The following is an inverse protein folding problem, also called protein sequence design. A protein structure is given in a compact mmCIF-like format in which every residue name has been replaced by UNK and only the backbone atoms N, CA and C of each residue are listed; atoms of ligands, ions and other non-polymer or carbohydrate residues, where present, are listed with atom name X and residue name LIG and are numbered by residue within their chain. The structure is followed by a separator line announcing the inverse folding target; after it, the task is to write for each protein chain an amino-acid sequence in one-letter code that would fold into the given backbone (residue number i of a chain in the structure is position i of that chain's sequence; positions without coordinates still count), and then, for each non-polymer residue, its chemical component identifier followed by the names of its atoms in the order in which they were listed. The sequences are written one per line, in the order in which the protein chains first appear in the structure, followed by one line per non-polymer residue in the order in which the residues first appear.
data_IF_411261653422
#
_entry.id   IF_411261653422
#
_cell.length_a   1.000
_cell.length_b   1.000
_cell.length_c   1.000
_cell.angle_alpha   90.00
_cell.angle_beta   90.00
_cell.angle_gamma   90.00
#
_symmetry.space_group_name_H-M   'P 1'
#
loop_
_entity.id
_entity.type
_entity.pdbx_description
1 polymer ?
#
# COMPACT_ATOMS: atom_id res chain seq x y z
N UNK A 1 -67.68 -67.89 1.02
CA UNK A 1 -66.52 -67.69 1.34
C UNK A 1 -65.87 -68.24 2.27
N UNK A 2 -64.57 -68.19 2.07
CA UNK A 2 -63.70 -68.96 2.97
C UNK A 2 -62.64 -67.85 3.89
N UNK A 3 -63.35 -67.40 4.76
CA UNK A 3 -62.43 -66.78 5.82
C UNK A 3 -60.77 -66.65 5.71
N UNK A 4 -60.16 -66.51 5.31
CA UNK A 4 -58.78 -67.00 5.25
C UNK A 4 -58.12 -66.17 6.82
N UNK A 5 -58.03 -66.87 8.06
CA UNK A 5 -57.49 -66.05 9.22
C UNK A 5 -56.05 -66.45 9.11
N UNK A 6 -55.29 -65.40 9.60
CA UNK A 6 -53.74 -65.88 9.05
C UNK A 6 -53.25 -66.01 10.49
N UNK A 7 -52.50 -66.60 10.98
CA UNK A 7 -51.71 -67.66 11.57
C UNK A 7 -51.02 -66.46 12.34
N UNK A 8 -50.70 -66.46 14.05
CA UNK A 8 -49.66 -65.40 14.53
C UNK A 8 -48.54 -65.40 14.24
N UNK A 9 -47.86 -66.44 13.51
CA UNK A 9 -46.59 -66.45 12.24
C UNK A 9 -46.47 -65.83 11.53
N UNK A 10 -47.36 -66.19 10.54
CA UNK A 10 -47.73 -64.94 9.50
C UNK A 10 -48.16 -63.42 9.60
N UNK A 11 -48.81 -63.51 10.40
CA UNK A 11 -48.44 -61.75 11.24
C UNK A 11 -47.35 -61.02 11.20
N UNK A 12 -46.67 -62.25 12.12
CA UNK A 12 -45.38 -61.37 12.69
C UNK A 12 -44.21 -61.09 11.49
N UNK A 13 -44.33 -62.27 10.63
CA UNK A 13 -43.43 -62.33 9.55
C UNK A 13 -43.77 -61.00 8.45
N UNK A 14 -45.35 -60.77 8.63
CA UNK A 14 -45.57 -59.84 7.56
C UNK A 14 -45.44 -58.10 8.39
N UNK A 15 -45.30 -58.52 9.78
CA UNK A 15 -44.93 -56.93 10.73
C UNK A 15 -43.54 -56.79 10.21
N UNK A 16 -42.64 -57.31 10.85
CA UNK A 16 -41.16 -58.02 10.41
C UNK A 16 -41.12 -56.98 8.48
N UNK A 17 -41.45 -57.76 7.91
CA UNK A 17 -41.16 -57.13 6.26
C UNK A 17 -41.68 -55.46 6.45
N UNK A 18 -42.79 -55.62 6.29
CA UNK A 18 -43.33 -53.75 6.75
C UNK A 18 -42.25 -53.10 7.49
N UNK A 19 -41.92 -53.56 8.20
CA UNK A 19 -40.59 -52.06 9.59
C UNK A 19 -39.44 -52.23 8.64
N UNK A 20 -39.12 -53.44 8.27
CA UNK A 20 -38.09 -53.37 7.52
C UNK A 20 -38.10 -52.51 6.08
N UNK A 21 -39.35 -52.14 5.71
CA UNK A 21 -39.50 -51.63 4.12
C UNK A 21 -39.57 -49.99 4.72
N UNK A 22 -40.00 -50.15 5.92
CA UNK A 22 -40.59 -48.54 6.01
C UNK A 22 -39.11 -47.56 6.31
N UNK A 23 -38.15 -48.37 7.49
CA UNK A 23 -36.70 -48.23 7.79
C UNK A 23 -35.88 -48.10 6.88
N UNK A 24 -36.16 -48.44 5.18
CA UNK A 24 -35.35 -48.62 4.17
C UNK A 24 -35.66 -47.63 3.59
N UNK A 25 -36.79 -47.31 3.51
CA UNK A 25 -37.55 -45.76 2.59
C UNK A 25 -37.03 -44.73 3.13
N UNK A 26 -37.23 -44.62 4.56
CA UNK A 26 -37.20 -43.56 5.28
C UNK A 26 -35.11 -43.35 5.24
N UNK A 27 -34.36 -44.52 5.19
CA UNK A 27 -33.25 -44.14 5.07
C UNK A 27 -32.86 -43.65 3.78
N UNK A 28 -33.35 -43.88 2.34
CA UNK A 28 -33.22 -43.77 1.98
C UNK A 28 -34.16 -42.41 1.23
N UNK A 29 -34.92 -41.79 1.81
CA UNK A 29 -35.34 -40.35 2.28
C UNK A 29 -34.53 -39.62 2.64
N UNK A 30 -33.57 -39.75 3.54
CA UNK A 30 -32.77 -38.90 4.44
C UNK A 30 -31.75 -38.61 3.62
N UNK A 31 -31.05 -39.92 3.00
CA UNK A 31 -30.20 -39.89 1.85
C UNK A 31 -30.30 -38.58 1.27
N UNK A 32 -31.48 -38.32 0.31
CA UNK A 32 -31.66 -37.55 -1.50
C UNK A 32 -31.84 -36.67 -0.09
N UNK A 33 -32.34 -36.25 0.53
CA UNK A 33 -32.58 -35.00 1.07
C UNK A 33 -31.06 -34.34 1.51
N UNK A 34 -29.80 -35.38 2.39
CA UNK A 34 -28.81 -34.81 2.49
C UNK A 34 -27.87 -34.31 0.80
N UNK A 35 -27.99 -35.46 -0.27
CA UNK A 35 -27.54 -35.24 -1.19
C UNK A 35 -28.15 -33.65 -1.74
N UNK A 36 -29.41 -33.49 -1.59
CA UNK A 36 -30.05 -32.20 -2.27
C UNK A 36 -29.43 -31.02 -1.59
N UNK A 37 -29.58 -30.87 -0.05
CA UNK A 37 -28.91 -29.80 0.37
C UNK A 37 -27.22 -30.07 0.55
N UNK A 38 -26.79 -30.60 0.07
CA UNK A 38 -25.43 -30.78 -0.34
C UNK A 38 -25.36 -30.10 -1.78
N UNK A 39 -25.76 -30.62 -2.59
CA UNK A 39 -26.14 -29.69 -4.15
C UNK A 39 -26.62 -28.42 -4.23
N UNK A 40 -26.92 -27.91 -2.95
CA UNK A 40 -27.94 -26.63 -2.65
C UNK A 40 -26.58 -26.02 -2.12
N UNK A 41 -26.16 -26.21 -1.18
CA UNK A 41 -24.81 -25.51 -0.65
C UNK A 41 -23.81 -25.60 -1.59
N UNK A 42 -23.72 -26.22 -2.48
CA UNK A 42 -22.69 -26.58 -3.59
C UNK A 42 -22.39 -25.12 -5.08
N UNK A 43 -24.14 -25.04 -5.18
CA UNK A 43 -25.01 -24.29 -6.07
C UNK A 43 -24.52 -22.74 -5.39
N UNK A 44 -24.55 -22.88 -3.51
CA UNK A 44 -24.93 -21.39 -3.52
C UNK A 44 -23.05 -20.86 -3.28
N UNK A 45 -22.06 -22.09 -3.13
CA UNK A 45 -20.72 -21.48 -2.96
C UNK A 45 -20.15 -21.35 -4.82
N UNK A 46 -20.86 -21.78 -5.48
CA UNK A 46 -20.51 -21.58 -6.84
C UNK A 46 -20.23 -20.43 -7.66
N UNK A 47 -21.48 -19.42 -6.81
CA UNK A 47 -22.29 -18.35 -7.15
C UNK A 47 -21.39 -17.31 -6.75
N UNK A 48 -20.52 -17.63 -5.32
CA UNK A 48 -19.62 -16.61 -5.18
C UNK A 48 -18.67 -16.27 -6.28
N UNK A 49 -18.74 -15.99 -7.53
CA UNK A 49 -18.16 -14.98 -8.62
C UNK A 49 -17.74 -14.02 -7.99
N UNK A 50 -16.25 -14.26 -7.18
CA UNK A 50 -15.67 -12.56 -6.98
C UNK A 50 -15.64 -11.77 -8.43
N UNK A 51 -16.69 -10.91 -8.17
CA UNK A 51 -17.13 -9.89 -8.46
C UNK A 51 -15.97 -8.96 -8.34
N UNK A 52 -14.79 -9.05 -9.44
CA UNK A 52 -13.78 -8.09 -9.25
C UNK A 52 -14.36 -7.03 -9.64
N UNK A 53 -14.18 -5.80 -8.62
CA UNK A 53 -14.55 -4.69 -8.55
C UNK A 53 -13.66 -3.77 -9.53
N UNK A 54 -14.62 -3.19 -10.39
CA UNK A 54 -14.35 -2.40 -11.63
C UNK A 54 -13.51 -1.61 -11.21
N UNK A 55 -13.87 -0.69 -10.02
CA UNK A 55 -13.66 0.33 -9.25
C UNK A 55 -12.78 -0.05 -7.68
N UNK A 56 -11.43 0.87 -7.80
CA UNK A 56 -10.51 0.85 -6.63
C UNK A 56 -11.16 1.69 -5.67
N UNK A 57 -12.21 1.28 -4.64
CA UNK A 57 -12.35 2.38 -3.85
C UNK A 57 -11.57 2.05 -2.03
N UNK A 58 -11.66 2.63 -1.23
CA UNK A 58 -11.35 3.10 0.14
C UNK A 58 -12.77 2.70 1.18
N UNK A 59 -13.23 1.38 1.25
CA UNK A 59 -14.65 0.81 1.77
C UNK A 59 -14.35 -0.06 2.77
N UNK A 60 -14.88 -0.25 3.81
CA UNK A 60 -14.85 -0.77 4.81
C UNK A 60 -14.83 -2.33 4.43
N UNK A 61 -14.94 -3.61 5.73
CA UNK A 61 -15.33 -5.04 5.03
C UNK A 61 -16.81 -5.22 4.55
N UNK A 62 -17.83 -4.13 4.97
CA UNK A 62 -19.43 -4.45 4.35
C UNK A 62 -19.27 -3.74 3.16
N UNK A 63 -18.24 -2.90 2.34
CA UNK A 63 -18.16 -2.15 1.07
C UNK A 63 -18.83 -0.37 1.56
N UNK A 64 -18.76 -0.24 2.85
CA UNK A 64 -19.76 0.72 2.72
C UNK A 64 -17.93 2.24 2.82
N UNK A 65 -18.33 3.22 1.88
CA UNK A 65 -16.94 4.63 1.52
C UNK A 65 -17.26 5.46 2.29
N UNK A 66 -16.18 6.52 3.02
CA UNK A 66 -16.18 7.26 3.36
C UNK A 66 -16.59 7.09 4.80
N UNK A 67 -15.95 5.67 5.31
CA UNK A 67 -16.69 5.19 6.70
C UNK A 67 -18.04 5.48 7.32
N UNK A 68 -18.97 5.76 6.04
CA UNK A 68 -20.41 6.00 6.53
C UNK A 68 -20.63 7.65 6.67
N UNK A 69 -19.68 8.15 6.14
CA UNK A 69 -19.82 9.84 6.11
C UNK A 69 -20.57 10.34 4.85
N UNK A 70 -22.07 11.42 4.94
CA UNK A 70 -22.53 11.61 3.91
C UNK A 70 -21.89 12.41 2.82
N UNK A 71 -21.30 12.02 1.64
CA UNK A 71 -20.84 12.50 0.76
C UNK A 71 -21.49 14.05 -0.06
N UNK A 72 -22.74 14.31 0.35
CA UNK A 72 -22.98 15.46 -0.21
C UNK A 72 -22.76 16.25 1.24
N UNK A 73 -23.28 15.62 2.31
CA UNK A 73 -22.83 17.24 3.28
C UNK A 73 -21.43 17.79 3.15
N UNK A 74 -20.29 17.03 2.81
CA UNK A 74 -19.32 17.77 2.64
C UNK A 74 -19.62 19.36 1.98
N UNK A 75 -20.41 18.92 0.95
CA UNK A 75 -20.58 20.32 -0.10
C UNK A 75 -21.65 21.16 0.75
N UNK A 76 -22.86 20.96 1.03
CA UNK A 76 -24.09 21.35 1.42
C UNK A 76 -24.02 22.08 3.00
N UNK A 77 -22.66 21.36 3.42
CA UNK A 77 -23.22 21.55 5.32
C UNK A 77 -21.99 22.15 5.19
N UNK A 78 -20.66 21.89 4.77
CA UNK A 78 -19.10 22.25 4.82
C UNK A 78 -18.66 21.52 5.65
N UNK A 79 -19.20 20.49 6.18
CA UNK A 79 -18.54 19.15 7.36
C UNK A 79 -18.66 18.14 7.12
N UNK A 80 -18.19 16.73 7.55
CA UNK A 80 -18.44 15.81 7.99
C UNK A 80 -19.34 15.41 8.51
N UNK A 81 -20.84 14.81 8.27
CA UNK A 81 -21.81 14.60 8.47
C UNK A 81 -21.93 12.86 9.01
N UNK A 82 -22.24 12.30 9.58
CA UNK A 82 -22.79 10.71 9.47
C UNK A 82 -23.99 10.22 9.04
N UNK A 83 -24.03 9.48 7.65
CA UNK A 83 -24.68 9.20 7.08
C UNK A 83 -25.42 7.79 8.13
N UNK A 84 -26.45 7.52 7.86
CA UNK A 84 -27.59 6.59 8.05
C UNK A 84 -27.70 5.38 7.06
N UNK A 85 -27.36 4.13 7.62
CA UNK A 85 -27.73 2.96 6.61
C UNK A 85 -29.07 2.67 6.00
N UNK A 86 -30.29 3.72 6.95
CA UNK A 86 -31.55 3.52 6.02
C UNK A 86 -31.71 4.64 4.50
N UNK A 87 -30.58 5.61 4.65
CA UNK A 87 -30.56 6.55 3.37
C UNK A 87 -29.44 5.85 2.93
N UNK A 88 -29.12 5.00 1.87
CA UNK A 88 -27.82 4.17 1.30
C UNK A 88 -27.82 4.31 -0.50
N UNK A 89 -27.09 4.27 -1.03
CA UNK A 89 -26.97 4.01 -2.85
C UNK A 89 -25.84 3.62 -2.92
N UNK A 90 -25.56 2.29 -3.86
CA UNK A 90 -24.85 1.58 -3.95
C UNK A 90 -24.10 2.60 -5.85
N UNK A 91 -23.25 2.86 -5.83
CA UNK A 91 -22.74 3.63 -6.78
C UNK A 91 -20.92 3.20 -6.95
N UNK A 92 -20.33 2.81 -8.11
CA UNK A 92 -19.40 2.57 -8.25
C UNK A 92 -18.70 1.25 -7.32
N UNK A 93 -19.36 0.10 -7.55
CA UNK A 93 -18.53 -1.01 -6.19
C UNK A 93 -18.49 -0.48 -5.08
N UNK A 94 -19.30 0.69 -4.46
CA UNK A 94 -19.19 1.66 -3.17
C UNK A 94 -20.80 1.62 -2.73
N UNK A 95 -20.98 1.47 -0.97
CA UNK A 95 -21.82 1.64 -0.70
C UNK A 95 -21.83 3.28 -0.23
N UNK A 96 -22.58 4.39 -0.48
CA UNK A 96 -23.27 5.26 0.33
C UNK A 96 -23.77 5.68 1.29
N UNK A 97 -23.73 6.21 2.29
CA UNK A 97 -24.55 6.16 3.42
C UNK A 97 -25.04 7.97 3.48
N UNK A 98 -26.36 8.69 3.66
CA UNK A 98 -26.55 9.73 3.49
C UNK A 98 -27.49 10.38 4.81
N UNK A 99 -27.33 11.74 5.49
CA UNK A 99 -27.67 12.23 6.84
C UNK A 99 -29.27 12.12 6.74
N UNK A 100 -29.98 12.35 5.67
CA UNK A 100 -31.48 12.34 4.96
C UNK A 100 -31.77 12.25 3.82
N UNK A 101 -33.23 11.46 3.81
CA UNK A 101 -33.23 11.71 2.08
C UNK A 101 -33.44 12.33 0.63
N UNK A 102 -33.09 13.53 1.47
CA UNK A 102 -32.72 14.84 0.38
C UNK A 102 -31.55 14.63 0.28
N UNK A 103 -30.54 14.34 0.93
CA UNK A 103 -29.14 14.26 0.59
C UNK A 103 -28.82 12.90 -0.61
N UNK A 104 -29.48 11.29 0.30
CA UNK A 104 -29.85 10.96 -1.01
C UNK A 104 -30.46 10.97 -2.61
N UNK A 105 -31.00 12.02 -2.41
CA UNK A 105 -32.06 12.27 -3.34
C UNK A 105 -30.83 13.20 -4.46
N UNK A 106 -30.11 13.99 -4.07
CA UNK A 106 -29.24 15.07 -4.86
C UNK A 106 -27.89 14.16 -5.17
N UNK A 107 -27.09 12.99 -4.29
CA UNK A 107 -26.42 12.21 -5.06
C UNK A 107 -26.98 11.46 -5.86
N UNK A 108 -28.58 10.56 -5.92
CA UNK A 108 -28.99 9.89 -7.03
C UNK A 108 -28.95 10.89 -8.34
N UNK A 109 -29.27 12.45 -8.18
CA UNK A 109 -29.26 13.03 -9.39
C UNK A 109 -27.94 13.27 -10.16
N UNK A 110 -26.89 13.48 -9.28
CA UNK A 110 -25.68 13.69 -9.76
C UNK A 110 -24.49 12.92 -9.07
N UNK A 111 -24.00 11.83 -9.02
CA UNK A 111 -23.53 11.04 -8.52
C UNK A 111 -21.80 11.53 -8.36
N UNK A 112 -21.62 12.13 -9.91
CA UNK A 112 -19.99 12.47 -10.17
C UNK A 112 -19.54 13.78 -9.38
N UNK A 113 -20.93 14.47 -9.15
CA UNK A 113 -20.56 15.57 -8.43
C UNK A 113 -19.63 15.22 -7.15
N UNK A 114 -20.67 14.63 -6.30
CA UNK A 114 -20.74 14.20 -4.82
C UNK A 114 -19.80 13.23 -4.49
N UNK A 115 -19.69 12.54 -5.82
CA UNK A 115 -18.51 11.23 -4.95
C UNK A 115 -16.93 12.05 -5.04
N UNK A 116 -16.39 11.25 -3.60
CA UNK A 116 -14.77 11.51 -3.48
C UNK A 116 -14.03 11.19 -4.31
N UNK A 117 -12.82 12.24 -4.56
CA UNK A 117 -12.22 11.86 -5.82
C UNK A 117 -11.13 10.71 -5.27
N UNK A 118 -10.62 9.73 -6.49
CA UNK A 118 -9.51 8.84 -5.93
C UNK A 118 -10.10 7.31 -5.09
N UNK A 119 -11.33 7.47 -5.45
CA UNK A 119 -12.22 6.13 -4.43
C UNK A 119 -12.23 6.60 -3.35
N UNK A 120 -11.98 7.81 -2.59
CA UNK A 120 -11.97 8.38 -1.13
C UNK A 120 -10.51 7.99 -0.80
N UNK A 121 -9.25 7.44 -1.27
CA UNK A 121 -8.03 7.41 -1.04
C UNK A 121 -7.55 8.97 -0.58
N UNK A 122 -6.45 8.76 0.24
CA UNK A 122 -5.43 10.62 0.53
C UNK A 122 -5.33 10.65 -1.14
N UNK A 123 -5.79 11.71 -1.54
CA UNK A 123 -5.04 12.73 -2.52
C UNK A 123 -3.88 13.20 -2.71
N UNK A 124 -3.95 13.57 -1.41
CA UNK A 124 -1.79 13.71 -1.32
C UNK A 124 -0.90 12.29 -1.39
N UNK A 125 -1.60 11.19 -1.17
CA UNK A 125 -0.93 10.51 -1.65
C UNK A 125 -1.04 9.90 -2.70
N UNK A 126 -2.06 9.65 -3.24
CA UNK A 126 -2.71 9.42 -5.02
C UNK A 126 -0.78 10.83 -5.29
N UNK A 127 -1.65 11.67 -4.97
CA UNK A 127 0.30 12.36 -5.82
C UNK A 127 1.24 12.31 -5.93
N UNK A 128 1.75 11.50 -4.64
CA UNK A 128 2.69 10.42 -4.52
C UNK A 128 2.77 9.63 -5.46
N UNK A 129 2.10 8.98 -6.04
CA UNK A 129 1.98 7.71 -7.21
C UNK A 129 1.66 6.20 -5.70
N UNK A 130 1.30 6.16 -4.48
CA UNK A 130 0.68 6.15 -3.72
C UNK A 130 -0.45 5.37 -3.00
N UNK A 131 -1.11 4.68 -1.94
CA UNK A 131 -2.51 5.25 -1.23
C UNK A 131 -1.99 5.08 0.26
N UNK A 132 -2.83 5.97 0.81
CA UNK A 132 -3.37 5.43 2.25
C UNK A 132 -4.79 5.94 2.73
N UNK A 133 -5.36 5.98 3.83
CA UNK A 133 -6.70 5.86 4.23
C UNK A 133 -7.03 7.04 4.38
N UNK A 134 -7.89 7.31 4.85
CA UNK A 134 -8.34 9.14 4.97
C UNK A 134 -8.55 9.43 6.52
N UNK A 135 -8.34 11.08 6.75
CA UNK A 135 -9.33 11.17 8.01
C UNK A 135 -10.64 12.47 7.16
N UNK A 136 -12.07 11.97 7.49
CA UNK A 136 -12.76 12.95 6.91
C UNK A 136 -12.81 14.09 7.07
N UNK A 137 -12.03 14.59 8.15
CA UNK A 137 -11.88 16.25 9.04
C UNK A 137 -10.91 16.90 8.13
N UNK A 138 -10.38 16.09 7.16
CA UNK A 138 -9.17 16.79 6.43
C UNK A 138 -9.60 17.41 5.45
N UNK A 139 -10.63 17.07 4.93
CA UNK A 139 -11.46 17.33 3.43
C UNK A 139 -10.97 18.61 2.98
N UNK A 140 -11.19 18.60 1.76
CA UNK A 140 -11.08 19.85 1.00
C UNK A 140 -11.95 19.99 -0.58
N UNK A 141 -12.99 21.23 -0.75
CA UNK A 141 -13.60 20.99 -2.32
C UNK A 141 -12.48 21.95 -3.25
N UNK A 142 -11.74 21.35 -4.16
CA UNK A 142 -11.34 22.40 -5.26
C UNK A 142 -12.64 22.29 -6.42
N UNK A 143 -12.57 23.17 -6.77
CA UNK A 143 -13.25 23.13 -8.23
C UNK A 143 -14.13 22.38 -8.47
N UNK A 144 -14.98 22.37 -7.07
CA UNK A 144 -16.25 21.22 -7.39
C UNK A 144 -15.75 20.24 -7.22
N UNK A 145 -14.53 20.01 -6.95
CA UNK A 145 -14.31 18.20 -6.33
C UNK A 145 -13.63 18.24 -4.90
N UNK A 146 -14.44 16.75 -4.48
CA UNK A 146 -14.26 16.58 -3.08
C UNK A 146 -12.68 15.71 -2.97
N UNK A 147 -11.76 16.58 -2.34
CA UNK A 147 -10.82 15.94 -1.74
C UNK A 147 -10.63 15.61 -0.80
N UNK A 148 -10.06 15.07 0.31
CA UNK A 148 -9.98 14.09 1.41
C UNK A 148 -8.26 13.32 1.70
N UNK A 149 -7.97 14.20 3.21
CA UNK A 149 -6.33 13.66 3.54
C UNK A 149 -6.16 12.88 4.71
N UNK A 150 -5.13 12.00 4.80
CA UNK A 150 -4.54 11.02 5.55
C UNK A 150 -5.00 11.40 6.96
N UNK A 151 -4.27 12.37 7.19
CA UNK A 151 -3.83 13.67 8.39
C UNK A 151 -3.42 15.02 8.25
N UNK A 152 -3.07 15.73 9.50
CA UNK A 152 -2.53 16.74 8.94
C UNK A 152 -1.29 16.79 8.46
N UNK A 153 -0.34 16.42 8.30
CA UNK A 153 0.67 16.36 7.63
C UNK A 153 0.53 16.39 6.32
N UNK A 154 -0.24 15.13 5.75
CA UNK A 154 -0.67 15.17 4.53
C UNK A 154 -1.79 16.49 4.13
N UNK A 155 -2.33 17.15 4.75
CA UNK A 155 -2.71 18.89 4.84
C UNK A 155 -1.63 19.63 4.27
N UNK A 156 -0.84 19.32 5.29
CA UNK A 156 0.31 20.05 4.86
C UNK A 156 0.88 20.09 3.60
N UNK A 157 1.32 19.24 3.18
CA UNK A 157 1.72 18.37 1.91
C UNK A 157 0.88 18.95 1.04
N UNK A 158 0.10 18.77 0.63
CA UNK A 158 -1.35 19.05 0.25
C UNK A 158 -1.00 20.74 -0.27
N UNK A 159 -1.32 21.29 0.63
CA UNK A 159 -1.31 22.87 0.79
C UNK A 159 -0.46 23.52 -0.16
N UNK A 160 0.84 22.74 -0.16
CA UNK A 160 2.28 23.44 -0.13
C UNK A 160 1.92 23.75 -1.86
N UNK A 161 1.30 23.16 -3.13
CA UNK A 161 0.77 22.91 -4.19
C UNK A 161 -0.36 22.13 -4.29
N UNK A 162 -1.55 22.90 -4.36
CA UNK A 162 -2.86 22.03 -4.21
C UNK A 162 -2.97 21.89 -6.00
N UNK A 163 -2.68 22.92 -6.89
CA UNK A 163 -3.04 22.53 -8.33
C UNK A 163 -2.40 21.84 -8.74
N UNK A 164 -0.82 21.92 -8.32
CA UNK A 164 0.30 20.83 -8.81
C UNK A 164 0.10 19.36 -8.12
N UNK A 165 -0.25 19.15 -7.08
CA UNK A 165 -0.75 17.69 -6.63
C UNK A 165 -1.90 17.65 -7.16
N UNK A 166 -3.48 18.08 -7.48
CA UNK A 166 -4.20 17.58 -8.10
C UNK A 166 -3.89 17.22 -9.96
N UNK A 167 -2.95 17.87 -10.85
CA UNK A 167 -2.38 17.48 -11.83
C UNK A 167 -2.09 15.76 -11.69
N UNK A 168 -0.68 15.85 -10.86
CA UNK A 168 -0.21 14.66 -10.20
C UNK A 168 -0.86 13.54 -10.01
N UNK A 169 -2.28 13.69 -8.86
CA UNK A 169 -2.84 12.78 -8.49
C UNK A 169 -3.74 12.09 -9.56
N UNK A 170 -4.45 13.26 -10.54
CA UNK A 170 -5.30 13.02 -11.82
C UNK A 170 -4.36 11.53 -12.68
N UNK A 171 -3.08 12.03 -12.72
CA UNK A 171 -2.14 11.44 -13.74
C UNK A 171 -1.69 9.83 -13.12
N UNK A 172 -1.57 9.96 -11.87
CA UNK A 172 -1.35 8.46 -11.17
C UNK A 172 -2.67 7.80 -11.11
N UNK A 173 -3.19 8.83 -10.63
CA UNK A 173 -4.75 7.44 -9.94
C UNK A 173 -4.78 6.31 -10.79
N UNK A 174 -5.09 6.77 -12.24
CA UNK A 174 -5.38 5.13 -13.50
C UNK A 174 -3.76 3.95 -12.43
N UNK A 175 -3.10 3.97 -13.05
CA UNK A 175 -1.85 3.38 -12.76
C UNK A 175 -1.57 2.84 -10.94
N UNK A 176 -2.53 3.39 -10.26
CA UNK A 176 -2.33 2.97 -8.92
C UNK A 176 -3.67 2.47 -8.64
N UNK A 177 -4.75 2.93 -9.17
CA UNK A 177 -5.85 1.92 -8.78
C UNK A 177 -6.21 0.89 -9.64
N UNK A 178 -5.77 0.32 -11.24
CA UNK A 178 -5.16 -0.29 -12.07
C UNK A 178 -4.59 -1.64 -11.14
N UNK A 179 -3.72 -1.17 -10.43
CA UNK A 179 -2.76 -2.06 -9.70
C UNK A 179 -3.45 -2.16 -7.71
N UNK A 180 -4.42 -2.20 -8.04
CA UNK A 180 -4.99 -2.23 -6.46
C UNK A 180 -4.08 -1.82 -5.37
N UNK A 181 -3.66 -0.01 -5.51
CA UNK A 181 -3.50 0.66 -5.11
C UNK A 181 -1.14 0.30 -4.58
N UNK A 182 -1.21 -0.63 -5.04
CA UNK A 182 0.20 -1.13 -5.14
C UNK A 182 0.95 0.31 -5.74
N UNK A 183 2.39 1.45 -4.71
CA UNK A 183 3.04 2.02 -5.21
C UNK A 183 3.70 1.92 -6.67
N UNK A 184 3.39 3.19 -7.43
CA UNK A 184 4.13 3.06 -8.60
C UNK A 184 5.08 3.92 -8.49
N UNK A 185 5.96 3.89 -9.63
CA UNK A 185 7.46 4.84 -9.89
C UNK A 185 6.77 6.16 -10.16
N UNK A 186 6.96 7.03 -9.75
CA UNK A 186 6.67 8.62 -10.28
C UNK A 186 7.35 9.25 -11.52
N UNK A 187 7.33 9.97 -12.11
CA UNK A 187 7.86 10.48 -13.21
C UNK A 187 9.43 11.60 -12.49
N UNK A 188 8.86 11.53 -10.95
CA UNK A 188 9.98 12.35 -10.45
C UNK A 188 11.09 11.64 -10.15
N UNK A 189 10.18 10.58 -9.52
CA UNK A 189 11.45 9.02 -8.82
C UNK A 189 12.42 8.87 -10.31
N UNK A 190 11.82 8.60 -11.78
CA UNK A 190 11.90 8.20 -12.59
C UNK A 190 13.71 9.26 -13.04
N UNK A 191 13.78 10.43 -12.41
CA UNK A 191 14.70 11.28 -12.40
C UNK A 191 16.28 10.98 -11.26
N UNK A 192 15.77 10.45 -10.39
CA UNK A 192 16.43 10.15 -9.32
C UNK A 192 17.08 8.66 -8.76
N UNK A 193 18.35 8.75 -8.80
CA UNK A 193 18.80 7.04 -8.67
C UNK A 193 18.85 6.82 -7.20
N UNK A 194 18.40 5.82 -6.42
CA UNK A 194 18.55 5.40 -4.87
C UNK A 194 18.91 3.99 -5.00
N UNK A 195 19.62 3.77 -3.94
CA UNK A 195 19.55 2.38 -3.36
C UNK A 195 18.57 2.61 -2.24
N UNK A 196 17.44 1.53 -2.41
CA UNK A 196 16.12 1.43 -2.17
C UNK A 196 15.81 0.42 -1.49
N UNK A 197 15.25 -0.32 -0.48
CA UNK A 197 14.57 -1.68 -0.21
C UNK A 197 13.18 -1.65 -1.03
N UNK A 198 12.56 -2.48 -1.04
CA UNK A 198 10.93 -2.70 -1.92
C UNK A 198 9.87 -1.81 -1.71
N UNK A 199 10.24 -1.31 -0.07
CA UNK A 199 9.09 -0.48 0.28
C UNK A 199 9.59 0.98 0.11
N UNK A 200 10.72 0.97 -0.67
CA UNK A 200 11.39 2.33 -1.17
C UNK A 200 12.25 3.28 -0.14
N UNK A 201 12.40 2.59 0.90
CA UNK A 201 13.21 2.89 1.83
C UNK A 201 14.50 3.07 2.03
N UNK A 202 15.45 4.48 1.91
CA UNK A 202 16.76 4.64 1.30
C UNK A 202 17.62 4.34 2.82
N UNK A 203 18.77 4.31 3.03
CA UNK A 203 19.44 4.11 4.12
C UNK A 203 19.56 2.91 5.03
N UNK A 204 18.92 2.18 4.18
CA UNK A 204 18.19 0.79 5.00
C UNK A 204 17.22 1.62 6.25
N UNK A 205 16.79 2.41 6.10
CA UNK A 205 16.09 2.92 7.35
C UNK A 205 16.96 3.45 8.75
N UNK A 206 18.37 4.07 8.63
CA UNK A 206 19.06 4.46 9.10
C UNK A 206 18.87 6.32 8.84
N UNK A 207 19.00 7.24 9.95
CA UNK A 207 18.39 8.90 9.92
C UNK A 207 19.61 8.98 9.31
N UNK A 208 19.12 9.80 8.41
CA UNK A 208 20.41 10.97 7.84
C UNK A 208 20.54 11.93 8.20
N UNK A 209 20.13 12.76 9.07
CA UNK A 209 20.41 13.59 10.00
C UNK A 209 21.44 13.39 11.10
N UNK A 210 21.33 12.11 12.03
CA UNK A 210 22.42 11.54 12.45
C UNK A 210 23.83 11.19 12.41
N UNK A 211 23.74 11.49 11.09
CA UNK A 211 25.27 11.30 10.97
C UNK A 211 25.94 12.49 10.89
N UNK A 212 25.45 13.57 10.80
CA UNK A 212 25.84 15.06 10.68
C UNK A 212 25.68 15.63 12.23
N UNK A 213 25.00 14.81 12.71
CA UNK A 213 24.65 15.99 14.53
C UNK A 213 25.58 14.66 15.38
N UNK A 214 25.13 13.34 14.99
CA UNK A 214 25.83 12.79 15.98
C UNK A 214 26.85 11.80 15.95
N UNK A 215 27.32 12.52 14.30
CA UNK A 215 28.41 11.33 13.79
C UNK A 215 28.53 9.88 14.50
N UNK A 216 27.36 9.66 13.70
CA UNK A 216 26.96 8.12 14.28
C UNK A 216 25.41 7.55 13.14
N UNK A 217 25.39 6.13 13.00
CA UNK A 217 24.68 5.44 12.39
C UNK A 217 23.50 4.99 13.23
N UNK A 218 22.56 5.91 12.99
CA UNK A 218 21.19 6.30 14.29
C UNK A 218 20.18 5.28 13.82
N UNK A 219 19.74 4.18 13.61
CA UNK A 219 18.48 3.39 13.30
C UNK A 219 17.24 4.36 13.52
N UNK A 220 16.52 4.89 12.44
CA UNK A 220 15.31 5.72 11.87
C UNK A 220 13.93 4.59 12.55
N UNK A 221 13.05 5.08 12.67
CA UNK A 221 11.69 5.18 12.90
C UNK A 221 10.49 5.39 11.78
N UNK A 222 9.69 4.08 11.39
CA UNK A 222 8.73 5.08 10.47
C UNK A 222 7.77 5.82 10.40
N UNK A 223 7.29 6.18 11.58
CA UNK A 223 6.42 6.94 11.72
C UNK A 223 6.86 8.39 12.18
N UNK A 224 8.44 8.62 12.33
CA UNK A 224 9.56 9.76 11.62
C UNK A 224 10.19 9.67 10.36
N UNK A 225 8.79 10.10 9.23
CA UNK A 225 9.60 9.93 7.97
C UNK A 225 9.62 11.15 7.19
N UNK A 226 10.09 11.70 5.97
CA UNK A 226 10.28 12.54 4.81
C UNK A 226 10.28 11.60 2.99
N UNK A 227 10.00 12.05 2.75
CA UNK A 227 10.01 11.54 0.89
C UNK A 227 11.02 12.58 0.09
N UNK A 228 11.87 12.25 0.05
CA UNK A 228 12.74 13.39 -1.11
C UNK A 228 13.65 12.61 -2.18
N UNK A 229 13.50 13.21 -3.60
CA UNK A 229 14.15 12.12 -4.39
C UNK A 229 13.80 11.10 -4.87
N UNK A 230 12.72 10.63 -5.07
CA UNK A 230 12.20 9.84 -4.96
C UNK A 230 12.24 8.36 -3.65
N UNK A 231 12.58 8.87 -2.99
CA UNK A 231 13.22 7.90 -1.52
C UNK A 231 12.67 7.90 -0.29
N UNK A 232 12.35 7.32 -0.01
CA UNK A 232 11.91 7.44 1.61
C UNK A 232 12.85 7.54 3.03
N UNK A 233 13.26 8.54 3.54
CA UNK A 233 14.13 8.60 4.78
C UNK A 233 13.25 8.46 6.13
N UNK A 234 13.99 7.80 6.70
CA UNK A 234 13.33 7.06 8.81
C UNK A 234 14.39 8.06 9.07
N UNK A 235 13.88 9.06 10.47
CA UNK A 235 14.43 9.35 11.25
C UNK A 235 14.19 9.03 12.75
N UNK A 236 15.13 9.36 13.68
CA UNK A 236 15.26 8.81 14.80
C UNK A 236 14.70 9.39 15.70
N UNK A 237 13.90 10.69 15.73
CA UNK A 237 13.32 11.67 15.78
C UNK A 237 12.11 12.90 15.11
N UNK A 238 11.12 13.43 15.57
CA UNK A 238 10.32 14.67 14.89
C UNK A 238 11.45 15.12 14.94
N UNK A 239 11.97 15.88 15.33
CA UNK A 239 13.26 17.06 15.49
C UNK A 239 14.39 16.74 13.80
N UNK A 240 14.62 15.71 13.94
CA UNK A 240 15.48 15.33 12.87
C UNK A 240 14.63 15.04 11.34
N UNK A 241 13.80 14.85 11.54
CA UNK A 241 12.24 14.94 10.55
C UNK A 241 12.43 16.43 9.87
N UNK A 242 11.98 17.42 10.90
CA UNK A 242 11.89 18.79 10.34
C UNK A 242 13.32 19.00 9.66
N UNK A 243 14.70 18.86 10.56
CA UNK A 243 15.60 19.21 10.10
C UNK A 243 16.32 18.68 8.60
N UNK A 244 15.51 17.85 8.06
CA UNK A 244 15.95 16.83 7.01
C UNK A 244 14.26 17.48 6.05
N UNK A 245 13.72 18.06 6.27
CA UNK A 245 12.68 18.64 5.52
C UNK A 245 12.68 20.15 4.67
N UNK A 246 13.58 20.89 6.02
CA UNK A 246 14.38 22.08 5.40
C UNK A 246 15.37 22.24 4.61
N UNK A 247 16.18 21.05 4.78
CA UNK A 247 17.37 21.17 3.77
C UNK A 247 17.80 19.45 3.84
N UNK A 248 16.95 19.13 2.65
CA UNK A 248 16.98 17.62 2.59
C UNK A 248 18.04 17.12 1.96
N UNK A 249 18.58 18.27 0.78
CA UNK A 249 20.15 18.38 -0.07
C UNK A 249 21.41 18.33 0.75
N UNK A 250 20.80 18.89 2.33
CA UNK A 250 22.29 18.40 2.99
C UNK A 250 22.75 17.39 3.51
N UNK A 251 21.23 16.50 4.08
CA UNK A 251 21.45 15.60 4.90
C UNK A 251 21.35 14.24 3.55
N UNK A 252 20.92 14.07 2.73
CA UNK A 252 20.84 13.34 1.43
C UNK A 252 21.95 12.69 1.45
N UNK A 253 22.25 11.77 1.41
CA UNK A 253 24.32 10.45 1.20
C UNK A 253 24.16 11.19 -0.74
N UNK A 254 25.72 11.50 -0.71
CA UNK A 254 26.09 11.79 -2.04
C UNK A 254 25.81 11.15 -3.75
N UNK A 255 25.73 10.12 -3.30
CA UNK A 255 25.28 9.29 -4.65
C UNK A 255 24.51 8.11 -4.49
N UNK A 256 22.61 8.85 -3.60
CA UNK A 256 21.75 8.01 -3.57
C UNK A 256 21.89 7.05 -2.85
N UNK A 257 22.71 6.94 -1.75
CA UNK A 257 23.65 5.58 -0.90
C UNK A 257 23.17 4.14 -1.65
N UNK A 258 24.22 4.90 -2.46
CA UNK A 258 25.48 3.83 -3.13
C UNK A 258 26.83 3.36 -2.42
N UNK A 259 27.58 2.91 -2.52
CA UNK A 259 29.37 2.82 -2.11
C UNK A 259 30.11 3.82 -2.80
N UNK A 260 30.48 4.93 -2.02
CA UNK A 260 31.33 6.00 -2.69
C UNK A 260 33.12 5.04 -3.66
N UNK A 261 33.14 4.34 -2.72
CA UNK A 261 34.53 4.17 -3.48
C UNK A 261 34.06 2.63 -4.97
N UNK A 262 33.16 2.18 -4.69
CA UNK A 262 32.41 1.47 -6.01
C UNK A 262 31.86 2.57 -6.96
N UNK A 263 31.65 3.75 -6.72
CA UNK A 263 31.06 4.37 -7.70
C UNK A 263 32.08 5.18 -8.28
N UNK A 264 33.46 5.64 -7.32
CA UNK A 264 34.60 5.67 -8.21
C UNK A 264 34.95 4.93 -8.72
N UNK A 265 34.74 3.93 -8.92
CA UNK A 265 34.87 2.83 -9.89
C UNK A 265 34.10 2.46 -11.08
N UNK A 266 32.68 3.22 -11.33
CA UNK A 266 32.01 3.34 -12.05
C UNK A 266 30.92 1.79 -11.97
N UNK A 267 30.42 1.99 -10.36
CA UNK A 267 30.05 0.25 -10.16
C UNK A 267 28.83 0.72 -8.84
N UNK A 268 27.88 0.16 -8.96
CA UNK A 268 26.97 0.38 -7.85
C UNK A 268 27.57 -0.74 -6.98
N UNK A 269 26.91 -0.44 -5.22
CA UNK A 269 27.10 -1.31 -4.68
C UNK A 269 26.14 -1.20 -3.54
N UNK A 270 25.62 -2.10 -2.73
CA UNK A 270 24.94 -1.28 -1.73
C UNK A 270 25.90 -0.99 -0.89
N UNK A 271 25.43 -0.35 0.22
CA UNK A 271 26.20 0.13 1.08
C UNK A 271 26.34 -0.64 2.70
N UNK A 272 27.01 -0.50 3.92
CA UNK A 272 26.92 -0.45 4.98
C UNK A 272 26.78 0.77 6.05
N UNK A 273 25.20 0.89 6.55
CA UNK A 273 25.53 2.09 7.38
C UNK A 273 25.93 2.54 8.28
N UNK A 274 26.90 1.74 8.73
CA UNK A 274 28.07 1.99 9.75
C UNK A 274 29.42 2.41 9.51
N UNK A 275 29.37 2.08 8.02
CA UNK A 275 30.63 2.61 7.32
C UNK A 275 30.66 3.63 6.77
N UNK A 276 31.01 5.10 6.76
CA UNK A 276 30.55 6.49 6.27
C UNK A 276 31.42 7.39 6.81
N UNK A 277 31.67 8.64 6.04
CA UNK A 277 32.59 9.85 5.93
C UNK A 277 31.51 11.32 5.87
N UNK A 278 31.83 12.27 6.42
CA UNK A 278 30.83 13.44 6.09
C UNK A 278 32.08 14.11 5.50
N UNK A 279 32.31 13.97 3.91
CA UNK A 279 33.64 14.73 3.52
C UNK A 279 33.19 15.92 2.74
N UNK A 280 33.35 16.86 2.94
CA UNK A 280 33.22 18.86 2.12
C UNK A 280 31.94 19.05 2.77
N UNK A 281 31.04 18.09 3.77
CA UNK A 281 29.35 18.64 4.41
C UNK A 281 28.92 17.67 3.32
N UNK A 282 29.40 16.30 2.52
CA UNK A 282 28.90 15.68 2.06
C UNK A 282 28.54 14.14 2.75
N UNK A 283 27.49 13.32 2.83
CA UNK A 283 27.65 12.35 3.70
C UNK A 283 27.49 10.83 2.49
N UNK A 284 29.06 10.08 2.85
CA UNK A 284 29.54 9.36 2.03
C UNK A 284 29.47 7.78 2.30
N UNK A 285 28.86 6.68 1.69
CA UNK A 285 28.91 5.63 2.83
C UNK A 285 29.54 4.88 1.72
N UNK A 286 30.13 3.59 2.78
CA UNK A 286 30.80 2.25 1.82
C UNK A 286 30.28 1.41 2.13
N UNK A 287 30.70 0.54 1.14
CA UNK A 287 30.00 -1.19 1.15
C UNK A 287 30.94 -2.36 2.73
N UNK A 288 32.10 -2.08 2.92
CA UNK A 288 32.41 -2.83 3.62
C UNK A 288 34.09 -2.31 4.39
N UNK A 289 34.51 -2.68 4.98
CA UNK A 289 35.98 -2.06 5.86
C UNK A 289 37.12 -2.10 5.02
N UNK A 290 36.91 -2.98 3.62
CA UNK A 290 38.07 -3.16 2.57
C UNK A 290 37.64 -1.92 1.71
N UNK A 291 36.30 -1.57 1.26
CA UNK A 291 35.97 -0.31 0.39
C UNK A 291 36.46 0.78 1.25
N UNK A 292 36.25 1.00 2.73
CA UNK A 292 36.43 1.97 3.27
C UNK A 292 38.23 1.87 3.40
N UNK A 293 39.03 1.39 3.53
CA UNK A 293 40.56 1.42 3.87
C UNK A 293 40.72 1.72 2.22
N UNK A 294 40.29 1.15 0.93
CA UNK A 294 40.82 1.51 -0.34
C UNK A 294 40.40 3.30 -0.77
N UNK A 295 39.50 3.52 -0.26
CA UNK A 295 38.71 5.03 -0.34
C UNK A 295 39.85 6.03 -0.08
N UNK A 296 40.36 5.45 1.82
CA UNK A 296 41.02 6.29 2.11
C UNK A 296 42.67 6.60 1.31
N UNK A 297 42.95 5.65 0.97
CA UNK A 297 44.02 5.69 0.37
C UNK A 297 44.16 7.13 -0.84
N UNK A 298 43.27 7.49 -1.39
CA UNK A 298 43.26 8.75 -1.87
C UNK A 298 41.72 9.00 -2.01
N UNK A 299 41.55 9.91 -0.74
CA UNK A 299 40.10 10.55 -0.67
C UNK A 299 39.48 11.91 -1.62
N UNK A 300 40.28 12.37 -1.90
CA UNK A 300 39.89 13.64 -3.11
C UNK A 300 39.66 13.17 -4.52
N UNK A 301 40.62 12.23 -4.73
CA UNK A 301 41.07 11.25 -6.35
C UNK A 301 39.81 10.82 -6.87
N UNK A 302 39.60 9.98 -5.30
CA UNK A 302 37.73 8.85 -5.25
C UNK A 302 36.65 9.80 -5.46
N UNK A 303 36.77 10.85 -4.35
CA UNK A 303 35.33 11.83 -4.77
C UNK A 303 35.27 12.11 -6.42
N UNK A 304 36.14 12.60 -7.02
CA UNK A 304 36.50 13.01 -8.13
C UNK A 304 35.60 12.59 -8.99
N UNK A 305 36.45 11.33 -8.77
CA UNK A 305 36.08 10.00 -9.79
C UNK A 305 34.51 9.83 -9.80
N UNK A 306 34.16 9.53 -8.65
CA UNK A 306 32.91 9.57 -8.07
C UNK A 306 31.80 10.41 -8.67
N UNK A 307 31.96 11.59 -8.66
CA UNK A 307 31.17 12.78 -9.19
C UNK A 307 31.33 12.60 -10.79
N UNK A 308 32.20 12.49 -11.31
CA UNK A 308 32.59 11.98 -12.70
C UNK A 308 31.55 10.89 -13.33
N UNK A 309 31.45 9.80 -12.48
CA UNK A 309 30.49 8.65 -12.97
C UNK A 309 29.33 8.80 -12.71
N UNK A 310 29.17 9.76 -11.46
CA UNK A 310 28.00 9.43 -10.73
C UNK A 310 26.40 10.10 -11.75
N UNK A 311 26.85 11.39 -12.39
CA UNK A 311 25.62 11.59 -13.81
C UNK A 311 25.19 10.64 -14.84
N UNK A 312 26.38 9.91 -15.00
CA UNK A 312 26.24 8.29 -16.44
C UNK A 312 25.08 7.51 -15.42
N UNK A 313 25.78 7.38 -14.16
CA UNK A 313 25.22 5.94 -13.31
C UNK A 313 23.38 6.36 -13.46
N UNK A 314 22.94 7.67 -12.91
CA UNK A 314 22.11 8.23 -12.61
C UNK A 314 21.21 8.03 -14.32
N UNK A 315 21.28 8.29 -15.28
CA UNK A 315 21.15 8.65 -16.80
C UNK A 315 20.97 6.66 -16.88
N UNK A 316 21.40 6.24 -16.46
CA UNK A 316 21.51 4.80 -16.65
C UNK A 316 20.33 3.70 -16.00
N UNK A 317 20.06 4.03 -14.55
CA UNK A 317 19.54 3.69 -13.92
C UNK A 317 18.19 4.31 -13.22
N UNK A 318 18.57 5.53 -13.42
CA UNK A 318 17.14 6.38 -12.61
C UNK A 318 16.06 5.29 -12.59
N UNK A 319 15.26 5.36 -11.54
CA UNK A 319 13.77 5.13 -11.42
C UNK A 319 13.75 3.49 -11.83
N UNK A 320 14.97 2.87 -11.97
CA UNK A 320 14.89 1.35 -11.91
C UNK A 320 15.47 0.34 -10.61
N UNK A 321 15.28 -0.47 -10.74
CA UNK A 321 14.85 -1.29 -9.18
C UNK A 321 17.08 -1.53 -9.78
N UNK A 322 17.65 -1.45 -8.91
CA UNK A 322 19.27 -2.06 -9.32
C UNK A 322 19.12 -3.68 -8.64
N UNK A 323 19.37 -4.69 -9.69
CA UNK A 323 20.00 -5.83 -8.77
C UNK A 323 21.65 -5.89 -8.39
N UNK A 324 21.82 -6.15 -7.03
CA UNK A 324 23.06 -6.46 -7.30
C UNK A 324 23.49 -8.33 -6.77
N UNK A 325 24.56 -8.30 -7.96
CA UNK A 325 24.95 -9.63 -7.15
C UNK A 325 24.96 -10.26 -6.10
N UNK A 326 24.30 -11.33 -5.79
CA UNK A 326 24.70 -11.83 -4.24
C UNK A 326 26.12 -12.42 -3.92
N UNK A 327 26.60 -11.37 -2.65
CA UNK A 327 28.00 -11.88 -2.28
C UNK A 327 28.71 -12.96 -2.51
N UNK A 328 29.60 -13.32 -3.29
CA UNK A 328 30.28 -14.28 -3.25
C UNK A 328 30.25 -15.04 -1.93
N UNK A 329 30.26 -16.35 -1.62
CA UNK A 329 30.20 -16.90 -0.43
C UNK A 329 31.36 -16.88 0.04
N UNK A 330 31.67 -16.69 1.47
CA UNK A 330 33.09 -17.18 1.66
C UNK A 330 34.15 -18.02 1.51
N UNK A 331 35.14 -18.09 0.74
CA UNK A 331 35.55 -19.21 0.28
C UNK A 331 36.08 -19.99 1.58
N UNK A 332 35.85 -21.26 1.82
CA UNK A 332 36.22 -22.35 2.96
C UNK A 332 37.06 -22.25 3.73
N UNK A 333 38.48 -21.40 3.16
CA UNK A 333 40.04 -20.98 3.48
C UNK A 333 40.31 -20.75 4.55
N UNK A 334 38.70 -20.08 5.21
CA UNK A 334 39.94 -19.45 6.13
C UNK A 334 39.08 -19.78 8.08
N UNK A 335 39.29 -21.35 7.85
CA UNK A 335 39.35 -21.90 9.23
C UNK A 335 40.80 -22.76 9.37
N UNK A 336 41.61 -22.25 9.58
CA UNK A 336 42.74 -22.99 9.76
C UNK A 336 44.01 -22.16 10.62
#
# INVERSE_FOLDING_TARGET
MKNYILSPRELKSRSAYTRSLMENTAGFVIRIALILIAALILTFSVNAQKHEAKYFNNVNAVGVILDGYDAVAFFTDNKPVKGEASFQYKFQDAIYYFASQQHLDLFKADPEKYKPQFGAWCAYAVSLGRIAPIDVNTFSIVDGRLFIQHNQRAVNGWNKDVSGNIVKADKYWPAVSSKNGKQIVTDEEKGFLNNTDPDGVTLQGYDAVSYFTEMKAVKGKPEFSARYNGATYWFSSEQNTAMFKDHPEMFAPQYGAFCGYAMALNKLRPINPEIFDVIDGKLILQHSEDAYTQFHKDVQGFVMKANNNWPDQVKKHAGKKVKFDKPAKPSADSEK
#
